data_IF_890093340093
#
_entry.id   IF_890093340093
#
_cell.length_a   1.000
_cell.length_b   1.000
_cell.length_c   1.000
_cell.angle_alpha   90.00
_cell.angle_beta   90.00
_cell.angle_gamma   90.00
#
_symmetry.space_group_name_H-M   'P 1'
#
loop_
_entity.id
_entity.type
_entity.pdbx_description
1 polymer ?
#
# COMPACT_ATOMS: atom_id res chain seq x y z
N UNK A 1 24.28 18.42 -18.83
CA UNK A 1 25.46 18.63 -18.15
C UNK A 1 25.56 19.03 -17.24
N UNK A 2 25.30 18.48 -16.03
CA UNK A 2 24.85 18.96 -14.23
C UNK A 2 26.77 18.57 -14.02
N UNK A 3 26.99 19.64 -13.74
CA UNK A 3 28.05 19.70 -13.21
C UNK A 3 29.22 18.69 -12.22
N UNK A 4 30.29 18.08 -12.69
CA UNK A 4 31.42 17.75 -11.84
C UNK A 4 31.72 19.27 -11.04
N UNK A 5 31.04 19.39 -9.84
CA UNK A 5 31.58 19.84 -8.51
C UNK A 5 32.47 19.15 -7.21
N UNK A 6 33.70 19.50 -7.42
CA UNK A 6 34.18 18.79 -6.46
C UNK A 6 33.88 18.46 -5.11
N UNK A 7 32.83 19.38 -4.90
CA UNK A 7 32.64 19.32 -3.17
C UNK A 7 31.43 18.20 -2.80
N UNK A 8 30.95 17.58 -4.05
CA UNK A 8 30.18 16.54 -3.62
C UNK A 8 30.88 15.23 -3.10
N UNK A 9 32.32 14.79 -3.86
CA UNK A 9 33.18 13.90 -4.16
C UNK A 9 34.01 13.27 -2.62
N UNK A 10 33.33 13.95 -1.77
CA UNK A 10 33.70 13.28 -0.29
C UNK A 10 32.94 12.15 0.18
N UNK A 11 33.90 10.94 0.52
CA UNK A 11 33.75 9.70 0.72
C UNK A 11 31.86 9.91 1.68
N UNK A 12 32.38 11.00 2.65
CA UNK A 12 30.75 11.33 3.51
C UNK A 12 29.14 11.67 2.78
N UNK A 13 29.73 11.96 1.42
CA UNK A 13 28.63 12.65 0.99
C UNK A 13 28.21 11.17 0.36
N UNK A 14 28.80 10.01 -0.41
CA UNK A 14 28.40 9.15 -0.16
C UNK A 14 27.66 8.19 0.58
N UNK A 15 28.36 7.85 1.68
CA UNK A 15 28.11 7.13 2.91
C UNK A 15 26.34 7.92 2.86
N UNK A 16 26.43 9.25 3.36
CA UNK A 16 25.09 9.74 3.42
C UNK A 16 24.02 9.97 2.71
N UNK A 17 24.54 9.30 1.31
CA UNK A 17 23.30 9.20 0.12
C UNK A 17 22.73 8.32 0.06
N UNK A 18 23.68 7.19 0.44
CA UNK A 18 23.54 5.58 0.43
C UNK A 18 22.44 5.40 1.92
N UNK A 19 22.73 5.72 3.13
CA UNK A 19 22.11 5.78 3.96
C UNK A 19 20.80 6.48 3.81
N UNK A 20 20.55 7.59 3.23
CA UNK A 20 18.98 8.17 3.31
C UNK A 20 18.18 7.37 1.47
N UNK A 21 19.01 7.11 1.17
CA UNK A 21 18.56 5.89 0.33
C UNK A 21 17.54 4.42 0.85
N UNK A 22 18.65 3.94 1.96
CA UNK A 22 18.41 2.53 2.59
C UNK A 22 17.10 2.86 3.68
N UNK A 23 17.22 4.27 4.09
CA UNK A 23 15.91 4.50 5.31
C UNK A 23 14.43 4.52 4.28
N UNK A 24 14.83 5.21 3.21
CA UNK A 24 13.87 5.85 2.50
C UNK A 24 13.03 4.30 1.69
N UNK A 25 13.76 3.25 1.35
CA UNK A 25 13.11 1.85 0.67
C UNK A 25 12.92 1.52 2.33
N UNK A 26 13.36 1.17 3.61
CA UNK A 26 12.80 0.43 4.31
C UNK A 26 11.39 1.88 4.90
N UNK A 27 11.63 2.38 4.84
CA UNK A 27 10.02 3.52 5.08
C UNK A 27 8.82 3.10 4.37
N UNK A 28 9.59 3.19 2.78
CA UNK A 28 8.31 2.84 1.61
C UNK A 28 7.92 0.87 1.87
N UNK A 29 8.72 0.37 2.15
CA UNK A 29 8.51 -1.55 2.64
C UNK A 29 7.63 -1.21 3.50
N UNK A 30 7.99 -0.83 4.95
CA UNK A 30 7.14 -0.47 6.07
C UNK A 30 5.86 -0.35 5.15
N UNK A 31 5.53 1.16 4.96
CA UNK A 31 4.31 1.63 5.05
C UNK A 31 3.19 0.73 3.71
N UNK A 32 4.10 -0.07 3.10
CA UNK A 32 3.35 -0.99 1.77
C UNK A 32 3.06 -1.97 2.63
N UNK A 33 3.64 -3.04 3.66
CA UNK A 33 3.49 -3.58 4.36
C UNK A 33 2.10 -3.63 5.38
N UNK A 34 2.21 -2.42 6.29
CA UNK A 34 1.00 -1.66 6.99
C UNK A 34 -0.16 -1.57 6.00
N UNK A 35 -0.47 -0.76 4.46
CA UNK A 35 -1.25 -0.43 3.87
C UNK A 35 -1.79 -1.78 3.10
N UNK A 36 -1.22 -2.97 3.04
CA UNK A 36 -1.60 -4.52 2.86
C UNK A 36 -2.70 -5.17 4.15
N UNK A 37 -2.10 -5.23 4.85
CA UNK A 37 -2.34 -5.60 6.42
C UNK A 37 -3.90 -4.62 6.75
N UNK A 38 -3.91 -3.30 6.42
CA UNK A 38 -5.58 -2.92 6.25
C UNK A 38 -5.99 -3.55 5.10
N UNK A 39 -5.77 -3.31 3.92
CA UNK A 39 -6.80 -3.93 2.63
C UNK A 39 -6.94 -5.39 3.26
N UNK A 40 -6.32 -6.41 3.64
CA UNK A 40 -6.63 -7.38 4.15
C UNK A 40 -7.31 -7.81 5.38
N UNK A 41 -7.24 -7.16 6.54
CA UNK A 41 -7.69 -6.37 7.71
C UNK A 41 -9.41 -6.12 7.28
N UNK A 42 -9.46 -5.52 6.24
CA UNK A 42 -11.09 -5.12 5.83
C UNK A 42 -11.30 -6.09 5.05
N UNK A 43 -10.61 -6.98 4.00
CA UNK A 43 -11.35 -8.35 3.62
C UNK A 43 -11.77 -8.88 4.91
N UNK A 44 -11.08 -9.39 5.92
CA UNK A 44 -11.66 -10.24 7.09
C UNK A 44 -12.63 -9.77 7.93
N UNK A 45 -12.57 -8.27 8.02
CA UNK A 45 -14.16 -8.03 8.43
C UNK A 45 -15.38 -8.09 7.86
N UNK A 46 -15.41 -7.87 6.33
CA UNK A 46 -16.42 -8.53 5.97
C UNK A 46 -16.82 -9.55 5.62
N UNK A 47 -15.45 -10.64 5.95
CA UNK A 47 -16.01 -12.20 5.86
C UNK A 47 -16.47 -12.14 7.65
N UNK A 48 -16.12 -11.65 8.23
CA UNK A 48 -16.80 -11.68 9.89
C UNK A 48 -18.04 -11.39 9.67
N UNK A 49 -18.28 -10.59 9.11
CA UNK A 49 -19.93 -9.61 8.96
C UNK A 49 -20.55 -10.07 8.44
N UNK A 50 -20.22 -11.47 7.19
CA UNK A 50 -20.87 -12.48 6.64
C UNK A 50 -21.36 -13.41 7.37
N UNK A 51 -20.68 -14.13 8.25
CA UNK A 51 -20.66 -14.92 9.15
C UNK A 51 -21.64 -14.70 10.74
N UNK A 52 -21.53 -13.43 10.84
CA UNK A 52 -22.07 -12.57 11.66
C UNK A 52 -23.87 -12.90 11.64
N UNK A 53 -23.99 -12.14 10.02
CA UNK A 53 -25.16 -12.11 9.61
C UNK A 53 -25.66 -13.09 9.58
N UNK A 54 -25.66 -14.56 9.32
CA UNK A 54 -25.81 -15.69 8.86
C UNK A 54 -26.67 -15.91 10.86
N UNK A 55 -25.81 -15.79 11.73
CA UNK A 55 -26.30 -16.30 13.10
C UNK A 55 -27.32 -15.65 13.65
N UNK A 56 -27.08 -14.02 12.90
CA UNK A 56 -28.10 -13.23 13.33
C UNK A 56 -29.34 -13.23 13.06
N UNK A 57 -29.56 -13.74 11.63
CA UNK A 57 -30.98 -13.77 11.30
C UNK A 57 -31.78 -15.43 11.85
N UNK A 58 -30.67 -16.23 12.33
CA UNK A 58 -31.33 -17.29 12.89
C UNK A 58 -31.59 -16.71 14.48
N UNK A 59 -31.16 -15.71 15.42
CA UNK A 59 -31.50 -15.64 16.49
C UNK A 59 -32.83 -14.85 16.60
N UNK A 60 -33.79 -14.72 14.82
CA UNK A 60 -34.87 -13.53 14.97
C UNK A 60 -35.26 -12.45 15.97
N UNK A 61 -34.64 -11.56 15.52
CA UNK A 61 -33.93 -10.56 15.76
C UNK A 61 -35.37 -9.44 15.94
N UNK A 62 -35.08 -8.34 16.62
CA UNK A 62 -36.71 -7.38 16.50
C UNK A 62 -36.41 -6.79 15.20
N UNK A 63 -37.30 -5.94 15.04
CA UNK A 63 -37.39 -5.54 13.58
C UNK A 63 -36.86 -4.26 13.53
N UNK A 64 -36.19 -3.68 14.39
CA UNK A 64 -35.52 -2.61 14.53
C UNK A 64 -34.22 -2.72 15.10
N UNK A 65 -33.60 -4.31 15.35
CA UNK A 65 -32.56 -4.72 15.26
C UNK A 65 -32.17 -4.88 13.63
N UNK A 66 -33.34 -5.71 13.54
CA UNK A 66 -32.95 -5.78 11.79
C UNK A 66 -32.57 -4.52 10.91
N UNK A 67 -33.51 -4.08 11.39
CA UNK A 67 -33.12 -1.95 10.39
C UNK A 67 -31.51 -1.90 10.56
N UNK A 68 -31.01 -1.70 11.79
CA UNK A 68 -29.71 -1.27 12.43
C UNK A 68 -28.71 -2.07 11.58
N UNK A 69 -28.80 -3.51 11.80
CA UNK A 69 -27.84 -4.30 11.40
C UNK A 69 -27.64 -4.33 9.88
N UNK A 70 -28.68 -4.35 8.87
CA UNK A 70 -29.14 -3.94 7.55
C UNK A 70 -27.92 -2.90 7.09
N UNK A 71 -28.56 -1.76 7.75
CA UNK A 71 -27.53 -0.40 7.71
C UNK A 71 -26.26 -0.36 7.90
N UNK A 72 -25.53 -1.27 8.86
CA UNK A 72 -24.55 -1.51 8.74
C UNK A 72 -23.77 -2.74 7.96
N UNK A 73 -24.44 -3.38 8.15
CA UNK A 73 -23.80 -4.75 6.79
C UNK A 73 -23.80 -4.23 5.66
N UNK A 74 -24.79 -3.28 4.85
CA UNK A 74 -24.31 -2.54 3.74
C UNK A 74 -23.64 -1.27 3.52
N UNK A 75 -23.38 -0.27 5.12
CA UNK A 75 -22.12 0.31 4.88
C UNK A 75 -20.52 -0.41 4.82
N UNK A 76 -20.78 -1.25 5.86
CA UNK A 76 -19.42 -2.13 5.72
C UNK A 76 -18.94 -3.07 4.36
N UNK A 77 -19.90 -3.46 4.00
CA UNK A 77 -20.09 -4.49 2.96
C UNK A 77 -19.39 -3.56 1.50
N UNK A 78 -19.88 -2.42 1.74
CA UNK A 78 -20.14 -1.06 0.53
C UNK A 78 -18.43 -0.64 0.52
N UNK A 79 -18.34 -0.30 1.87
CA UNK A 79 -16.97 0.51 1.64
C UNK A 79 -15.83 -0.09 1.58
N UNK A 80 -14.57 0.47 0.61
CA UNK A 80 -13.44 -0.20 0.88
C UNK A 80 -12.54 0.38 1.03
N UNK A 81 -12.07 0.01 2.56
CA UNK A 81 -10.59 0.59 3.11
C UNK A 81 -9.82 0.52 2.35
N UNK A 82 -9.16 1.33 1.81
CA UNK A 82 -7.52 1.05 1.44
C UNK A 82 -7.09 2.58 1.69
N UNK A 83 -5.53 2.45 1.72
CA UNK A 83 -4.91 3.21 2.05
C UNK A 83 -3.95 3.89 0.94
N UNK A 84 -4.53 5.07 0.80
CA UNK A 84 -4.29 5.74 -0.97
C UNK A 84 -2.66 6.56 -0.34
N UNK A 85 -1.78 7.23 -1.27
CA UNK A 85 -1.11 7.98 -1.35
C UNK A 85 -1.44 9.61 -1.80
N UNK A 86 -2.27 10.43 -1.04
CA UNK A 86 -3.24 11.69 -1.56
C UNK A 86 -3.83 11.17 -2.34
N UNK A 87 -4.66 9.98 -2.79
CA UNK A 87 -5.81 9.48 -3.71
C UNK A 87 -5.83 9.35 -4.52
N UNK A 88 -4.07 8.78 -4.91
CA UNK A 88 -3.51 8.68 -6.18
C UNK A 88 -3.36 7.09 -6.51
N UNK A 89 -2.75 6.62 -5.65
CA UNK A 89 -2.42 5.31 -5.50
C UNK A 89 -2.92 4.58 -4.07
N UNK A 90 -2.71 3.21 -4.35
CA UNK A 90 -3.08 2.49 -3.50
C UNK A 90 -1.64 1.88 -2.97
N UNK A 91 -1.46 2.08 -0.93
CA UNK A 91 -0.59 1.71 -0.55
C UNK A 91 -0.59 -0.24 -0.42
N UNK A 92 -0.13 -0.78 -0.83
CA UNK A 92 -0.14 -2.18 -1.36
C UNK A 92 1.36 -2.53 -1.46
N UNK A 93 1.49 -3.89 -1.28
CA UNK A 93 2.60 -5.21 -1.72
C UNK A 93 3.22 -4.76 -3.25
N UNK A 94 1.47 -4.93 -3.80
CA UNK A 94 1.83 -4.64 -5.22
C UNK A 94 2.14 -3.35 -6.44
N UNK A 95 2.04 -2.14 -5.20
CA UNK A 95 2.73 -0.66 -5.51
C UNK A 95 4.46 -1.24 -5.85
N UNK A 96 4.64 -1.50 -4.67
CA UNK A 96 6.09 -2.12 -4.15
C UNK A 96 6.69 -2.72 -5.56
N UNK A 97 6.08 -3.82 -6.15
CA UNK A 97 6.46 -5.10 -6.91
C UNK A 97 6.62 -3.53 -8.47
N UNK A 98 5.24 -2.84 -8.17
CA UNK A 98 5.26 -2.21 -9.81
C UNK A 98 6.30 -1.09 -9.71
N UNK A 99 6.68 -0.50 -8.65
CA UNK A 99 8.13 0.16 -9.05
C UNK A 99 9.13 -0.28 -9.25
N UNK A 100 9.44 -1.24 -8.32
CA UNK A 100 10.63 -2.53 -8.76
C UNK A 100 10.42 -2.55 -9.86
N UNK A 101 9.74 -2.95 -10.36
CA UNK A 101 9.14 -3.71 -11.91
C UNK A 101 9.97 -2.30 -13.09
N UNK A 102 9.44 -1.61 -12.87
CA UNK A 102 9.55 -0.23 -13.54
C UNK A 102 11.21 0.50 -13.58
N UNK A 103 11.63 0.21 -12.06
CA UNK A 103 13.19 0.91 -11.91
C UNK A 103 13.80 -0.23 -12.56
N UNK A 104 13.89 -1.30 -12.67
CA UNK A 104 14.42 -2.52 -13.44
C UNK A 104 14.34 -2.24 -14.93
N UNK A 105 12.73 -2.04 -15.48
CA UNK A 105 12.65 -1.88 -17.19
C UNK A 105 13.59 -0.61 -17.32
N UNK A 106 13.10 0.79 -16.93
CA UNK A 106 14.23 1.54 -17.17
C UNK A 106 15.68 1.50 -16.92
N UNK A 107 15.90 1.03 -16.22
CA UNK A 107 17.63 0.90 -16.01
C UNK A 107 18.11 -0.03 -17.01
N UNK A 108 17.18 -1.41 -17.11
CA UNK A 108 17.94 -2.04 -19.04
C UNK A 108 17.81 -1.53 -20.22
N UNK A 109 17.05 -0.61 -20.29
CA UNK A 109 16.79 0.69 -21.30
C UNK A 109 17.98 1.95 -21.34
N UNK A 110 18.24 2.29 -19.90
CA UNK A 110 19.25 3.07 -19.82
C UNK A 110 20.23 2.36 -20.57
N UNK A 111 20.91 1.14 -19.67
CA UNK A 111 22.21 0.65 -20.39
C UNK A 111 22.24 0.66 -21.88
N UNK A 112 20.78 0.06 -22.54
CA UNK A 112 21.24 -0.70 -23.70
C UNK A 112 21.24 1.05 -24.63
N UNK A 113 20.34 2.41 -24.43
CA UNK A 113 20.85 3.60 -24.91
C UNK A 113 22.53 4.06 -24.64
N UNK A 114 22.73 3.42 -23.44
CA UNK A 114 24.70 3.51 -23.52
C UNK A 114 25.30 3.07 -24.29
N UNK A 115 25.06 2.30 -24.86
CA UNK A 115 25.66 1.16 -25.31
C UNK A 115 25.58 1.55 -26.71
N UNK A 116 24.83 2.55 -27.37
CA UNK A 116 24.65 2.66 -28.47
C UNK A 116 25.32 3.95 -29.25
#
# INVERSE_FOLDING_TARGET
>A
MVTHDPLFQTSFSIIYSISISFIAIAIFLAMASHGSNVISGNSEIKRQMTRCSEKFIRLSPSLSAMQVFNFLFENVMKTDMVVTGGGIFVINHGLILTIASVMTTYSVLILQLDQT
#
